data_IF_962483599192
#
_entry.id   IF_962483599192
#
_cell.length_a   1.000
_cell.length_b   1.000
_cell.length_c   1.000
_cell.angle_alpha   90.00
_cell.angle_beta   90.00
_cell.angle_gamma   90.00
#
_symmetry.space_group_name_H-M   'P 1'
#
loop_
_entity.id
_entity.type
_entity.pdbx_description
1 polymer ?
#
# COMPACT_ATOMS: atom_id res chain seq x y z
N UNK A 1 71.87 -41.37 36.53
CA UNK A 1 70.57 -40.48 35.28
C UNK A 1 69.49 -40.58 35.82
N UNK A 2 68.48 -41.76 36.07
CA UNK A 2 67.62 -41.92 36.48
C UNK A 2 66.90 -40.37 37.53
N UNK A 3 67.78 -40.54 38.38
CA UNK A 3 67.49 -39.29 39.58
C UNK A 3 67.28 -38.22 39.14
N UNK A 4 68.92 -37.43 38.01
CA UNK A 4 68.91 -36.44 37.81
C UNK A 4 67.55 -36.04 36.61
N UNK A 5 67.28 -36.99 36.16
CA UNK A 5 66.01 -36.52 35.20
C UNK A 5 64.81 -36.41 35.79
N UNK A 6 64.57 -37.40 36.74
CA UNK A 6 63.40 -37.21 37.82
C UNK A 6 63.57 -35.72 38.61
N UNK A 7 65.05 -35.68 38.88
CA UNK A 7 64.73 -34.24 39.24
C UNK A 7 64.17 -32.59 38.17
N UNK A 8 64.96 -32.65 37.05
CA UNK A 8 64.75 -32.05 36.15
C UNK A 8 63.31 -31.86 35.46
N UNK A 9 62.85 -33.64 35.50
CA UNK A 9 61.16 -33.49 35.11
C UNK A 9 60.51 -32.65 36.43
N UNK A 10 60.53 -32.81 37.86
CA UNK A 10 60.08 -32.61 38.87
C UNK A 10 59.78 -30.79 38.85
N UNK A 11 61.33 -30.12 38.63
CA UNK A 11 61.79 -28.66 38.49
C UNK A 11 61.28 -27.65 37.40
N UNK A 12 61.38 -28.60 36.60
CA UNK A 12 60.95 -27.87 35.04
C UNK A 12 59.84 -27.92 34.54
N UNK A 13 59.18 -29.39 34.12
CA UNK A 13 58.01 -29.81 33.46
C UNK A 13 56.63 -29.48 34.23
N UNK A 14 56.81 -29.64 35.63
CA UNK A 14 55.68 -29.47 36.90
C UNK A 14 55.36 -27.67 36.41
N UNK A 15 56.41 -26.82 36.74
CA UNK A 15 55.70 -25.44 36.92
C UNK A 15 54.95 -25.25 35.41
N UNK A 16 55.71 -25.42 34.31
CA UNK A 16 55.67 -25.35 32.86
C UNK A 16 54.29 -25.23 32.76
N UNK A 17 54.03 -26.88 32.79
CA UNK A 17 52.81 -27.42 32.61
C UNK A 17 51.26 -26.94 33.66
N UNK A 18 51.79 -26.16 34.75
CA UNK A 18 50.88 -25.70 35.01
C UNK A 18 50.75 -23.80 34.61
N UNK A 19 51.94 -23.21 34.09
CA UNK A 19 51.38 -22.24 33.74
C UNK A 19 50.69 -22.56 32.56
N UNK A 20 50.90 -23.61 31.90
CA UNK A 20 50.15 -23.28 30.30
C UNK A 20 48.60 -23.48 30.43
N UNK A 21 48.50 -24.35 31.35
CA UNK A 21 46.98 -24.55 32.26
C UNK A 21 46.53 -23.80 32.30
N UNK A 22 47.27 -22.71 33.00
CA UNK A 22 46.40 -21.55 33.92
C UNK A 22 46.70 -20.54 32.52
N UNK A 23 46.97 -20.07 31.74
CA UNK A 23 46.73 -19.32 30.61
C UNK A 23 45.85 -19.82 29.76
N UNK A 24 45.45 -21.29 29.11
CA UNK A 24 44.55 -21.91 28.58
C UNK A 24 43.14 -21.44 29.06
N UNK A 25 42.97 -21.77 30.90
CA UNK A 25 41.89 -21.14 31.55
C UNK A 25 41.55 -19.94 31.44
N UNK A 26 42.32 -18.75 31.27
CA UNK A 26 42.45 -17.49 31.31
C UNK A 26 41.91 -17.15 29.97
N UNK A 27 42.61 -17.69 29.01
CA UNK A 27 42.13 -17.94 27.36
C UNK A 27 40.70 -18.01 27.17
N UNK A 28 40.36 -19.16 27.95
CA UNK A 28 38.83 -19.71 27.65
C UNK A 28 38.38 -18.72 28.32
N UNK A 29 38.07 -18.05 29.39
CA UNK A 29 37.47 -17.01 30.25
C UNK A 29 37.11 -15.76 29.41
N UNK A 30 38.64 -15.15 28.79
CA UNK A 30 38.40 -14.20 27.78
C UNK A 30 37.13 -14.50 26.90
N UNK A 31 37.55 -15.87 26.15
CA UNK A 31 36.69 -15.98 24.83
C UNK A 31 35.01 -16.15 25.68
N UNK A 32 34.72 -16.80 26.70
CA UNK A 32 33.69 -16.88 26.86
C UNK A 32 32.38 -15.66 27.40
N UNK A 33 33.54 -14.62 27.93
CA UNK A 33 32.83 -13.21 28.36
C UNK A 33 32.96 -12.44 27.11
N UNK A 34 33.86 -12.36 25.94
CA UNK A 34 33.23 -12.14 24.75
C UNK A 34 32.46 -12.49 24.15
N UNK A 35 32.20 -13.91 23.99
CA UNK A 35 30.49 -14.16 23.72
C UNK A 35 29.49 -13.38 24.49
N UNK A 36 29.74 -13.75 25.40
CA UNK A 36 28.66 -13.11 26.39
C UNK A 36 28.48 -11.18 26.06
N UNK A 37 29.35 -10.94 25.96
CA UNK A 37 29.44 -9.34 25.75
C UNK A 37 28.35 -9.48 24.40
N UNK A 38 29.62 -10.10 23.27
CA UNK A 38 28.97 -10.03 22.04
C UNK A 38 27.41 -10.35 22.33
N UNK A 39 26.83 -11.48 22.59
CA UNK A 39 25.52 -12.10 22.73
C UNK A 39 24.52 -11.03 23.18
N UNK A 40 24.79 -10.33 24.28
CA UNK A 40 23.82 -9.02 24.68
C UNK A 40 23.77 -7.45 23.90
N UNK A 41 25.01 -7.79 23.41
CA UNK A 41 25.68 -6.14 22.70
C UNK A 41 24.76 -6.25 21.77
N UNK A 42 24.75 -7.75 20.76
CA UNK A 42 23.98 -7.77 19.56
C UNK A 42 22.14 -7.94 20.00
N UNK A 43 21.60 -8.07 20.85
CA UNK A 43 20.30 -8.21 20.90
C UNK A 43 20.14 -6.72 21.25
N UNK A 44 20.76 -6.20 22.01
CA UNK A 44 20.09 -4.66 21.96
C UNK A 44 20.49 -3.89 20.85
N UNK A 45 20.93 -4.23 19.61
CA UNK A 45 21.39 -3.60 18.60
C UNK A 45 20.27 -4.05 17.79
N UNK A 46 19.99 -5.71 17.54
CA UNK A 46 18.95 -5.94 17.06
C UNK A 46 16.91 -5.72 17.31
N UNK A 47 17.68 -5.16 18.68
CA UNK A 47 16.20 -4.97 19.39
C UNK A 47 15.90 -3.27 18.68
N UNK A 48 16.91 -2.44 19.04
CA UNK A 48 16.63 -0.94 18.47
C UNK A 48 16.36 -1.07 17.04
N UNK A 49 16.89 -1.79 15.85
CA UNK A 49 17.11 -1.91 14.47
C UNK A 49 15.77 -2.26 14.24
N UNK A 50 15.18 -3.19 14.87
CA UNK A 50 13.80 -3.66 14.33
C UNK A 50 12.68 -2.43 14.91
N UNK A 51 12.17 -2.02 16.32
CA UNK A 51 11.69 -1.06 16.65
C UNK A 51 12.51 0.05 15.47
N UNK A 52 13.41 0.51 14.76
CA UNK A 52 13.39 1.69 14.02
C UNK A 52 12.88 1.30 12.50
N UNK A 53 12.56 0.21 12.36
CA UNK A 53 11.96 -0.88 10.73
C UNK A 53 10.73 -0.48 11.25
N UNK A 54 10.01 -0.73 12.74
CA UNK A 54 8.89 -0.75 12.84
C UNK A 54 8.05 0.39 12.53
N UNK A 55 8.89 1.11 13.50
CA UNK A 55 8.40 2.54 13.37
C UNK A 55 8.30 3.52 11.70
N UNK A 56 9.13 3.04 11.27
CA UNK A 56 9.30 3.41 9.94
C UNK A 56 8.29 2.88 8.89
N UNK A 57 8.41 1.90 8.96
CA UNK A 57 7.63 0.98 7.97
C UNK A 57 5.50 1.22 8.78
N UNK A 58 5.78 2.09 10.17
CA UNK A 58 4.30 1.94 10.44
C UNK A 58 3.98 3.41 9.54
N UNK A 59 5.43 4.54 9.03
CA UNK A 59 4.92 6.13 9.26
C UNK A 59 4.94 6.09 7.45
N UNK A 60 5.68 4.79 6.65
CA UNK A 60 5.48 4.84 5.63
C UNK A 60 3.97 4.14 5.25
N UNK A 61 3.63 3.13 5.47
CA UNK A 61 2.09 2.72 5.60
C UNK A 61 1.22 3.79 5.77
N UNK A 62 1.12 4.75 6.93
CA UNK A 62 0.72 6.12 6.67
C UNK A 62 0.66 6.58 5.88
N UNK A 63 1.67 7.39 5.18
CA UNK A 63 2.30 7.88 4.10
C UNK A 63 1.36 7.52 2.93
N UNK A 64 1.41 5.98 2.40
CA UNK A 64 1.14 5.37 1.68
C UNK A 64 -0.68 5.47 1.38
N UNK A 65 -1.18 5.69 2.80
CA UNK A 65 -2.91 5.17 2.70
C UNK A 65 -3.18 6.72 2.88
N UNK A 66 -2.54 8.15 3.24
CA UNK A 66 -2.55 9.22 2.99
C UNK A 66 -3.31 9.59 1.61
N UNK A 67 -1.90 9.24 0.88
CA UNK A 67 -1.43 10.02 -0.80
C UNK A 67 -2.61 8.45 -1.68
N UNK A 68 -3.52 7.79 -1.45
CA UNK A 68 -4.21 6.84 -1.82
C UNK A 68 -5.74 7.39 -1.70
N UNK A 69 -5.70 7.82 -0.55
CA UNK A 69 -7.17 8.70 0.37
C UNK A 69 -6.91 10.17 -0.08
N UNK A 70 -6.29 10.63 -0.58
CA UNK A 70 -6.54 11.91 -1.36
C UNK A 70 -6.42 11.96 -2.68
N UNK A 71 -5.41 11.25 -2.91
CA UNK A 71 -5.93 10.66 -4.50
C UNK A 71 -7.85 10.62 -5.15
N UNK A 72 -8.04 9.61 -4.21
CA UNK A 72 -9.31 9.71 -4.06
C UNK A 72 -10.45 10.32 -4.13
N UNK A 73 -10.27 11.31 -2.71
CA UNK A 73 -10.87 12.40 -2.40
C UNK A 73 -10.83 13.47 -3.74
N UNK A 74 -9.77 13.45 -4.33
CA UNK A 74 -9.24 14.87 -5.25
C UNK A 74 -10.34 14.11 -6.25
N UNK A 75 -10.17 13.16 -6.48
CA UNK A 75 -10.97 12.61 -7.91
C UNK A 75 -12.49 12.60 -7.52
N UNK A 76 -13.17 12.25 -6.60
CA UNK A 76 -14.44 12.61 -6.00
C UNK A 76 -14.98 14.22 -6.17
N UNK A 77 -13.74 14.89 -5.50
CA UNK A 77 -14.41 16.46 -5.43
C UNK A 77 -13.70 17.36 -6.81
N UNK A 78 -13.18 16.57 -7.68
CA UNK A 78 -12.41 17.08 -9.05
C UNK A 78 -13.90 18.53 -9.36
N UNK A 79 -14.97 18.47 -9.46
CA UNK A 79 -15.45 19.65 -10.23
C UNK A 79 -14.92 21.44 -8.95
N UNK A 80 -15.07 20.83 -7.60
CA UNK A 80 -14.88 21.90 -7.17
C UNK A 80 -12.92 22.46 -7.07
N UNK A 81 -12.25 21.82 -7.43
CA UNK A 81 -11.12 21.66 -7.18
C UNK A 81 -10.79 23.33 -8.40
N UNK A 82 -9.73 23.63 -8.40
CA UNK A 82 -9.12 24.60 -8.92
C UNK A 82 -8.85 24.19 -10.45
N UNK A 83 -9.21 24.90 -12.10
CA UNK A 83 -9.09 24.47 -12.95
C UNK A 83 -9.79 23.43 -13.46
N UNK A 84 -10.82 23.10 -12.98
CA UNK A 84 -11.58 22.11 -13.72
C UNK A 84 -12.57 22.92 -14.74
N UNK A 85 -12.26 22.03 -16.08
CA UNK A 85 -12.76 22.42 -17.44
C UNK A 85 -14.07 22.97 -17.30
N UNK A 86 -15.15 22.55 -16.47
CA UNK A 86 -16.61 22.99 -16.80
C UNK A 86 -17.28 23.19 -15.35
N UNK A 87 -18.79 23.98 -15.42
CA UNK A 87 -19.65 24.37 -14.33
C UNK A 87 -19.89 23.24 -13.30
N UNK A 88 -19.18 23.08 -12.33
CA UNK A 88 -19.72 22.17 -11.26
C UNK A 88 -21.41 21.93 -10.75
N UNK A 89 -22.37 22.89 -11.69
CA UNK A 89 -23.75 22.74 -11.52
C UNK A 89 -24.25 21.78 -12.80
N UNK A 90 -23.22 21.66 -13.92
CA UNK A 90 -23.67 21.14 -15.12
C UNK A 90 -22.92 19.74 -14.87
N UNK A 91 -22.63 19.25 -14.12
CA UNK A 91 -21.82 17.93 -14.24
C UNK A 91 -22.89 17.17 -13.26
N UNK A 92 -22.46 15.74 -13.58
CA UNK A 92 -22.93 14.67 -12.77
C UNK A 92 -22.42 13.24 -12.93
N UNK A 93 -21.69 12.98 -11.50
CA UNK A 93 -21.28 11.93 -10.75
C UNK A 93 -21.81 10.79 -11.67
N UNK A 94 -20.65 10.15 -12.31
CA UNK A 94 -21.34 8.49 -12.57
C UNK A 94 -20.66 6.91 -12.04
N UNK A 95 -18.90 7.34 -12.02
CA UNK A 95 -17.98 6.38 -11.73
C UNK A 95 -17.65 5.60 -13.15
N UNK A 96 -16.75 4.79 -12.54
CA UNK A 96 -15.99 3.74 -13.33
C UNK A 96 -17.29 2.99 -13.94
N UNK A 97 -16.62 2.91 -15.35
CA UNK A 97 -15.81 3.28 -16.16
C UNK A 97 -15.56 5.18 -16.35
N UNK A 98 -16.32 6.02 -16.28
CA UNK A 98 -16.16 7.41 -16.42
C UNK A 98 -16.80 8.09 -15.38
N UNK A 99 -15.76 8.61 -14.78
CA UNK A 99 -15.84 9.70 -13.57
C UNK A 99 -17.07 10.94 -13.33
N UNK A 100 -17.16 11.36 -14.61
CA UNK A 100 -18.33 12.24 -14.52
C UNK A 100 -18.68 12.27 -15.72
N UNK A 101 -20.16 12.82 -16.16
CA UNK A 101 -20.73 13.19 -17.30
C UNK A 101 -20.98 15.09 -17.47
N UNK A 102 -20.32 15.98 -18.02
CA UNK A 102 -20.71 17.41 -18.15
C UNK A 102 -22.01 17.83 -19.01
N UNK A 103 -22.65 18.48 -19.03
CA UNK A 103 -24.09 18.37 -19.72
C UNK A 103 -24.01 20.34 -20.03
N UNK A 104 -22.72 20.42 -20.75
CA UNK A 104 -22.93 22.03 -20.98
C UNK A 104 -23.99 22.46 -21.58
N UNK A 105 -24.04 24.25 -21.15
CA UNK A 105 -25.05 24.43 -21.30
C UNK A 105 -26.63 24.29 -20.69
N UNK A 106 -26.81 23.26 -19.75
CA UNK A 106 -28.15 23.24 -18.71
C UNK A 106 -28.03 23.87 -18.09
N UNK A 107 -27.12 24.54 -17.41
CA UNK A 107 -27.79 26.33 -16.80
C UNK A 107 -28.48 27.35 -17.48
N UNK A 108 -28.46 27.07 -18.50
CA UNK A 108 -29.15 27.86 -19.68
C UNK A 108 -30.43 27.62 -20.25
N UNK A 109 -30.70 26.37 -19.76
CA UNK A 109 -32.00 25.32 -20.17
C UNK A 109 -31.73 24.76 -21.23
N UNK A 110 -30.56 24.65 -22.39
CA UNK A 110 -30.01 23.80 -23.16
C UNK A 110 -28.74 22.81 -23.48
N UNK A 111 -28.88 21.81 -23.30
CA UNK A 111 -27.63 21.38 -23.56
C UNK A 111 -26.87 21.47 -25.03
N UNK A 112 -25.91 22.05 -25.21
CA UNK A 112 -24.78 22.41 -25.87
C UNK A 112 -24.05 21.20 -26.32
N UNK A 113 -23.54 20.33 -24.96
CA UNK A 113 -22.07 19.48 -25.42
C UNK A 113 -22.93 18.54 -24.44
N UNK A 114 -22.43 17.21 -24.36
CA UNK A 114 -22.28 16.38 -23.33
C UNK A 114 -20.88 15.37 -23.11
N UNK A 115 -20.10 15.75 -22.29
CA UNK A 115 -18.18 15.55 -22.54
C UNK A 115 -18.66 14.27 -21.57
N UNK A 116 -17.93 13.69 -21.21
CA UNK A 116 -17.50 12.38 -20.93
C UNK A 116 -15.93 12.49 -20.11
N UNK A 117 -16.15 12.80 -18.79
CA UNK A 117 -14.61 13.23 -18.04
C UNK A 117 -14.15 11.89 -17.02
N UNK A 118 -13.15 11.84 -17.40
CA UNK A 118 -12.16 10.79 -16.40
C UNK A 118 -11.58 11.66 -15.68
N UNK A 119 -10.95 11.71 -14.17
CA UNK A 119 -10.90 12.27 -13.55
C UNK A 119 -9.36 11.33 -13.01
N UNK A 120 -8.17 11.88 -13.17
CA UNK A 120 -7.28 11.31 -12.86
C UNK A 120 -6.18 12.44 -11.23
N UNK A 121 -5.52 11.22 -10.46
CA UNK A 121 -4.77 12.16 -9.52
C UNK A 121 -3.65 11.73 -9.97
N UNK A 122 -2.52 12.67 -9.52
CA UNK A 122 -0.92 12.41 -9.71
C UNK A 122 -1.00 12.15 -11.29
N UNK A 123 0.14 10.67 -11.04
CA UNK A 123 0.55 9.83 -12.11
C UNK A 123 -0.30 8.70 -12.64
N UNK A 124 -1.27 8.91 -12.22
CA UNK A 124 -2.51 7.59 -13.08
C UNK A 124 -2.68 7.48 -14.06
N UNK A 125 -2.91 6.61 -14.64
CA UNK A 125 -2.86 6.00 -15.95
C UNK A 125 -4.13 5.88 -16.47
N UNK A 126 -5.08 5.73 -17.58
CA UNK A 126 -6.06 4.79 -17.89
C UNK A 126 -5.91 3.59 -18.04
N UNK A 127 -6.64 2.70 -17.55
CA UNK A 127 -7.20 1.43 -17.42
C UNK A 127 -7.31 0.72 -19.01
N UNK A 128 -7.05 -0.52 -19.29
CA UNK A 128 -7.67 -0.93 -19.90
C UNK A 128 -9.21 -0.52 -20.33
N UNK A 129 -9.92 -0.61 -19.64
CA UNK A 129 -11.54 -0.04 -19.45
C UNK A 129 -11.37 1.36 -20.03
N UNK A 130 -11.07 2.04 -19.46
CA UNK A 130 -11.46 3.34 -19.45
C UNK A 130 -10.45 3.84 -20.98
N UNK A 131 -9.22 3.35 -21.42
CA UNK A 131 -9.06 3.45 -22.80
C UNK A 131 -10.10 2.46 -23.83
N UNK A 132 -10.85 1.71 -23.53
CA UNK A 132 -12.06 1.04 -24.74
C UNK A 132 -12.60 2.44 -24.69
N UNK A 133 -13.44 2.89 -23.33
CA UNK A 133 -13.87 3.75 -23.65
C UNK A 133 -14.07 4.90 -24.54
N UNK A 134 -12.33 5.05 -23.85
CA UNK A 134 -12.01 6.69 -25.23
C UNK A 134 -12.50 6.53 -26.41
N UNK A 135 -11.72 5.49 -26.91
CA UNK A 135 -11.80 4.84 -28.16
C UNK A 135 -13.17 4.98 -28.57
N UNK A 136 -14.40 4.27 -27.88
CA UNK A 136 -15.77 4.47 -28.69
C UNK A 136 -16.08 5.63 -28.50
N UNK A 137 -15.62 6.24 -27.43
CA UNK A 137 -16.18 7.99 -27.97
C UNK A 137 -15.64 8.74 -29.59
N UNK A 138 -13.98 8.23 -28.88
CA UNK A 138 -13.50 8.88 -30.55
C UNK A 138 -14.05 8.46 -31.80
N UNK A 139 -14.41 7.02 -31.70
CA UNK A 139 -14.76 6.39 -32.48
C UNK A 139 -16.45 7.05 -33.38
N UNK A 140 -17.24 7.53 -32.09
CA UNK A 140 -18.38 8.01 -32.51
C UNK A 140 -19.38 6.96 -32.13
N UNK A 141 -19.21 5.90 -31.45
CA UNK A 141 -19.98 4.59 -31.18
C UNK A 141 -20.77 4.97 -29.75
N UNK A 142 -21.05 6.27 -29.56
CA UNK A 142 -22.51 6.62 -28.43
C UNK A 142 -23.39 6.88 -29.05
N UNK A 143 -24.52 7.10 -28.29
CA UNK A 143 -25.62 7.25 -28.74
C UNK A 143 -26.98 7.20 -27.96
N UNK A 144 -27.90 8.11 -27.78
CA UNK A 144 -28.92 8.50 -26.56
C UNK A 144 -30.26 7.16 -27.09
N UNK A 145 -30.31 6.78 -26.30
CA UNK A 145 -31.79 5.91 -26.03
C UNK A 145 -32.63 5.95 -25.16
N UNK A 146 -33.91 6.17 -25.22
CA UNK A 146 -35.10 6.03 -24.80
C UNK A 146 -35.80 4.91 -24.05
N UNK A 147 -35.45 4.40 -22.76
CA UNK A 147 -36.16 3.09 -22.32
C UNK A 147 -37.51 3.71 -21.87
N UNK A 148 -38.31 3.11 -21.88
CA UNK A 148 -39.73 3.10 -21.13
C UNK A 148 -39.94 1.68 -20.10
N UNK A 149 -39.86 1.64 -18.58
CA UNK A 149 -39.99 0.98 -17.81
C UNK A 149 -41.65 0.43 -18.11
N UNK A 150 -41.92 -0.78 -18.27
CA UNK A 150 -43.25 -1.06 -18.27
C UNK A 150 -43.98 -0.87 -17.40
N UNK A 151 -44.84 -0.59 -17.39
CA UNK A 151 -46.28 -0.32 -16.23
C UNK A 151 -46.87 -1.54 -15.83
N UNK A 152 -46.39 -2.20 -14.25
CA UNK A 152 -46.56 -3.19 -14.02
C UNK A 152 -47.91 -3.84 -13.57
N UNK A 153 -48.77 -3.80 -14.32
CA UNK A 153 -50.09 -3.89 -14.28
C UNK A 153 -50.49 -5.34 -13.50
N UNK A 154 -50.84 -5.42 -12.45
CA UNK A 154 -51.47 -6.17 -11.75
C UNK A 154 -52.77 -6.59 -12.10
N UNK A 155 -52.95 -6.94 -13.45
CA UNK A 155 -54.11 -7.14 -13.71
C UNK A 155 -55.33 -8.17 -12.70
N UNK A 156 -55.76 -7.71 -11.47
CA UNK A 156 -57.14 -8.54 -11.59
C UNK A 156 -57.81 -8.83 -12.46
N UNK A 157 -58.37 -10.20 -12.32
CA UNK A 157 -59.33 -10.42 -13.48
C UNK A 157 -60.47 -9.30 -13.02
N UNK A 158 -60.86 -8.96 -14.36
CA UNK A 158 -62.29 -8.22 -14.44
C UNK A 158 -63.43 -9.89 -14.27
N UNK A 159 -63.84 -9.41 -12.66
CA UNK A 159 -64.75 -10.44 -12.40
C UNK A 159 -65.87 -10.09 -13.59
N UNK A 160 -66.47 -11.55 -14.31
CA UNK A 160 -67.26 -11.42 -14.84
C UNK A 160 -68.75 -11.09 -14.59
N UNK A 161 -69.06 -10.22 -15.10
CA UNK A 161 -70.66 -9.80 -14.58
C UNK A 161 -71.45 -10.75 -15.33
N UNK A 162 -71.84 -11.66 -14.99
CA UNK A 162 -73.06 -12.78 -15.13
C UNK A 162 -73.90 -11.79 -14.64
N UNK A 163 -75.13 -11.86 -15.96
CA UNK A 163 -76.57 -11.65 -15.85
C UNK A 163 -77.34 -10.13 -15.53
#
# INVERSE_FOLDING_TARGET
MEALYSLMHSQIFVPASLALAAALVFLAAVFCAGLKIGSVFGSLRAERLFERKLESGRTDAVKRSRAVLAGQLSEQLAPWLPNFPFDPTEVRFVGKPVDFIAFTGASKGRIEEVVLVEVKSGESRLSPVELSLRRAVEEGRVRYVEYRVPEGRGSRPAAQSSS
#
